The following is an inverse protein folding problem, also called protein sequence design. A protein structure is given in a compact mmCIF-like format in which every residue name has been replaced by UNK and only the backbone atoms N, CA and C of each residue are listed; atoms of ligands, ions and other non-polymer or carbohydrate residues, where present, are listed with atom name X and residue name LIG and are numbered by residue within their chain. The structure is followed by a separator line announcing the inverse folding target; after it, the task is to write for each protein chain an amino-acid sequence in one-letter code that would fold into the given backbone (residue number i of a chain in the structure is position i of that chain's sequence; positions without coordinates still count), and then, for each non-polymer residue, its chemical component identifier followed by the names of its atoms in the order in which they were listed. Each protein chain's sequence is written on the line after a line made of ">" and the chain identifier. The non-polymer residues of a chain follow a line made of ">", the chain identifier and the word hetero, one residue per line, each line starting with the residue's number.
data_IF_493737377729
#
_entry.id   IF_493737377729
#
_cell.length_a   1.000
_cell.length_b   1.000
_cell.length_c   1.000
_cell.angle_alpha   90.00
_cell.angle_beta   90.00
_cell.angle_gamma   90.00
#
_symmetry.space_group_name_H-M   'P 1'
#
loop_
_entity.id
_entity.type
_entity.pdbx_description
1 polymer ?
#
# COMPACT_ATOMS: atom_id res chain seq x y z
N UNK A 1 -3.35 1.10 2.23
CA UNK A 1 -2.35 2.30 3.02
C UNK A 1 -2.81 3.23 4.40
N UNK A 2 -3.79 3.43 4.32
CA UNK A 2 -4.01 4.40 5.35
C UNK A 2 -3.62 3.57 6.92
N UNK A 3 -4.16 2.70 6.81
CA UNK A 3 -3.77 1.53 8.19
C UNK A 3 -2.45 0.85 8.28
N UNK A 4 -1.79 1.06 7.24
CA UNK A 4 -0.23 0.85 7.41
C UNK A 4 0.32 2.69 7.99
N UNK A 5 -0.34 3.46 7.42
CA UNK A 5 -0.20 4.76 8.19
C UNK A 5 -0.32 5.10 9.53
N UNK A 6 -1.89 4.92 10.17
CA UNK A 6 -2.56 5.29 11.03
C UNK A 6 -2.54 3.94 12.14
N UNK A 7 -3.01 2.89 11.69
CA UNK A 7 -2.91 1.90 12.54
C UNK A 7 -2.62 0.29 12.02
N UNK A 8 -1.22 0.24 12.56
CA UNK A 8 -0.38 -0.77 11.87
C UNK A 8 -0.63 -2.24 12.65
N UNK A 9 -0.66 -2.25 13.84
CA UNK A 9 -1.34 -2.94 14.84
C UNK A 9 -2.23 -3.76 14.16
N UNK A 10 -3.54 -3.69 13.45
CA UNK A 10 -4.44 -3.74 12.38
C UNK A 10 -4.06 -4.75 11.39
N UNK A 11 -2.99 -4.48 10.77
CA UNK A 11 -2.25 -6.04 9.34
C UNK A 11 -0.98 -6.77 10.18
N UNK A 12 -1.07 -7.63 9.63
CA UNK A 12 -0.01 -8.61 9.81
C UNK A 12 1.02 -8.24 9.54
N UNK A 13 2.21 -8.49 10.68
CA UNK A 13 3.46 -7.73 10.81
C UNK A 13 4.70 -8.37 9.62
N UNK A 14 4.42 -9.36 8.43
CA UNK A 14 4.73 -9.31 7.72
C UNK A 14 4.48 -8.73 6.48
N UNK A 15 2.99 -7.96 7.02
CA UNK A 15 2.26 -7.37 5.98
C UNK A 15 2.96 -5.94 5.48
N UNK A 16 2.93 -5.69 7.12
CA UNK A 16 4.01 -3.97 7.14
C UNK A 16 4.87 -4.18 7.01
N UNK A 17 6.14 -4.90 7.33
CA UNK A 17 7.41 -5.13 6.50
C UNK A 17 7.59 -4.94 5.46
N UNK A 18 6.63 -6.12 4.72
CA UNK A 18 6.64 -5.65 3.24
C UNK A 18 6.07 -4.32 2.70
N UNK A 19 5.13 -3.18 2.71
CA UNK A 19 4.41 -2.33 2.74
C UNK A 19 5.68 -1.38 3.09
N UNK A 20 6.46 -1.48 4.10
CA UNK A 20 7.36 -0.60 4.37
C UNK A 20 8.65 -0.45 4.00
N UNK A 21 9.29 -2.06 3.24
CA UNK A 21 10.57 -2.21 2.09
C UNK A 21 9.78 -1.32 1.37
N UNK A 22 8.43 -1.56 0.16
CA UNK A 22 8.22 -1.04 -0.85
C UNK A 22 8.31 0.52 -1.02
N UNK A 23 7.69 1.00 0.51
CA UNK A 23 7.67 2.34 0.46
C UNK A 23 8.94 3.49 0.61
N UNK A 24 9.58 2.86 0.92
CA UNK A 24 11.15 3.38 1.46
C UNK A 24 10.61 5.02 1.59
N UNK A 25 10.55 5.43 2.73
CA UNK A 25 10.15 6.21 3.60
C UNK A 25 11.20 5.98 4.77
N UNK A 26 11.51 7.13 5.65
CA UNK A 26 11.87 7.19 6.34
C UNK A 26 11.07 6.73 7.57
N UNK A 27 10.97 6.03 8.69
CA UNK A 27 10.22 6.29 9.86
C UNK A 27 9.63 7.09 10.47
N UNK A 28 10.51 8.05 10.48
CA UNK A 28 10.37 9.39 11.88
C UNK A 28 9.81 10.20 11.02
N UNK A 29 9.61 10.50 9.65
CA UNK A 29 8.88 11.70 8.22
C UNK A 29 6.89 10.96 9.01
N UNK A 30 7.15 9.65 8.83
CA UNK A 30 5.75 8.48 8.95
C UNK A 30 5.09 9.21 10.87
N UNK A 31 5.81 8.74 11.52
CA UNK A 31 5.90 9.62 12.96
C UNK A 31 5.31 10.92 13.18
N UNK A 32 6.26 11.79 12.80
CA UNK A 32 5.83 13.13 12.59
C UNK A 32 4.28 13.32 11.76
N UNK A 33 3.89 13.14 10.53
CA UNK A 33 2.59 12.97 10.22
C UNK A 33 1.72 12.04 10.94
N UNK A 34 2.06 10.78 11.90
CA UNK A 34 0.81 10.85 12.96
C UNK A 34 0.72 11.32 14.00
N UNK A 35 1.68 12.63 14.42
CA UNK A 35 2.00 13.37 15.75
C UNK A 35 0.72 14.37 15.41
N UNK A 36 1.31 14.61 13.91
CA UNK A 36 0.44 16.24 13.16
C UNK A 36 -1.10 15.60 13.44
N UNK A 37 -1.51 14.40 12.91
CA UNK A 37 -2.48 13.92 13.00
C UNK A 37 -3.42 14.10 14.18
N UNK A 38 -2.75 13.73 15.40
CA UNK A 38 -3.16 13.58 16.57
C UNK A 38 -3.09 14.75 17.38
N UNK A 39 -2.33 15.98 16.48
CA UNK A 39 -2.77 16.85 17.10
C UNK A 39 -1.25 17.34 18.43
N UNK A 40 -0.64 16.29 18.55
CA UNK A 40 0.69 16.11 19.72
C UNK A 40 1.54 17.36 18.91
N UNK A 41 1.86 17.42 17.71
CA UNK A 41 2.89 18.30 16.74
C UNK A 41 2.02 19.08 16.00
N UNK A 42 2.30 20.26 16.47
CA UNK A 42 1.68 21.25 15.63
C UNK A 42 2.52 22.50 15.14
N UNK A 43 1.79 22.52 13.85
CA UNK A 43 2.60 23.89 12.82
C UNK A 43 2.38 24.98 13.64
N UNK A 44 3.58 26.03 13.57
CA UNK A 44 3.80 27.10 14.23
C UNK A 44 3.31 27.53 15.39
N UNK A 45 3.87 26.57 16.17
CA UNK A 45 3.73 25.96 17.97
C UNK A 45 5.64 25.12 18.06
N UNK A 46 6.32 25.37 19.03
CA UNK A 46 6.99 24.45 19.72
C UNK A 46 6.34 23.52 20.90
N UNK A 47 6.36 22.71 20.12
CA UNK A 47 5.50 21.03 21.07
C UNK A 47 6.60 20.57 21.44
N UNK A 48 7.92 20.95 21.64
CA UNK A 48 9.04 19.76 21.98
C UNK A 48 8.63 18.64 20.91
N UNK A 49 8.43 18.65 20.00
CA UNK A 49 8.43 17.54 19.10
C UNK A 49 9.42 17.64 18.24
N UNK A 50 10.45 18.82 17.76
CA UNK A 50 11.49 19.08 16.67
C UNK A 50 12.45 18.11 17.03
N UNK A 51 12.73 17.72 17.88
CA UNK A 51 13.87 16.77 17.78
C UNK A 51 13.43 15.30 16.92
N UNK A 52 12.57 14.82 16.82
CA UNK A 52 12.21 13.68 15.86
C UNK A 52 12.54 13.89 14.57
N UNK A 53 12.57 15.17 13.60
CA UNK A 53 12.75 15.22 12.60
C UNK A 53 14.23 16.27 11.98
N UNK A 54 14.65 16.84 13.41
CA UNK A 54 16.13 17.16 13.21
C UNK A 54 16.99 16.38 13.40
N UNK A 55 17.04 14.99 14.07
CA UNK A 55 17.65 13.91 13.78
C UNK A 55 17.54 13.81 12.32
N UNK A 56 16.69 13.35 12.13
CA UNK A 56 16.49 13.11 10.29
C UNK A 56 17.22 14.02 9.91
N UNK A 57 16.96 15.12 9.62
CA UNK A 57 17.52 16.49 8.82
C UNK A 57 19.46 16.19 8.89
N UNK A 58 20.05 16.08 10.31
CA UNK A 58 21.30 15.48 10.94
C UNK A 58 21.86 14.77 9.98
N UNK A 59 21.08 13.40 9.68
CA UNK A 59 21.37 12.33 8.94
C UNK A 59 21.63 12.60 7.86
N UNK A 60 20.51 12.92 7.48
CA UNK A 60 20.46 13.82 5.56
C UNK A 60 21.33 14.60 5.02
N UNK A 61 21.54 15.50 6.24
CA UNK A 61 22.22 16.99 6.07
C UNK A 61 21.39 17.85 5.55
N UNK A 62 20.11 17.74 5.95
CA UNK A 62 19.73 18.85 5.26
C UNK A 62 19.61 20.00 6.62
N UNK A 63 18.84 21.40 6.63
CA UNK A 63 18.66 22.38 7.56
C UNK A 63 18.02 21.90 8.24
N UNK A 64 18.33 22.63 9.86
CA UNK A 64 17.53 21.54 10.98
C UNK A 64 16.68 22.23 10.94
N UNK A 65 16.21 23.35 10.90
CA UNK A 65 15.12 24.24 10.86
C UNK A 65 13.78 23.57 10.22
N UNK A 66 14.46 22.87 9.23
CA UNK A 66 13.29 21.54 8.27
C UNK A 66 12.52 21.37 9.39
N UNK A 67 13.31 20.65 10.30
CA UNK A 67 12.56 19.40 11.15
C UNK A 67 11.85 19.92 12.07
N UNK A 68 11.74 21.75 12.33
CA UNK A 68 11.10 22.00 12.99
C UNK A 68 9.57 22.58 12.95
N UNK A 69 8.37 22.04 13.21
CA UNK A 69 6.84 22.33 13.35
C UNK A 69 7.02 23.37 13.35
N UNK A 70 7.92 24.88 14.42
CA UNK A 70 7.04 25.96 14.70
C UNK A 70 7.79 26.80 13.91
N UNK A 71 8.75 26.76 12.69
CA UNK A 71 9.61 27.29 11.58
C UNK A 71 8.74 26.84 10.72
N UNK A 72 9.27 25.69 10.29
CA UNK A 72 8.66 25.00 8.95
C UNK A 72 7.45 24.49 8.54
N UNK A 73 6.36 25.23 8.43
CA UNK A 73 5.18 25.03 7.87
C UNK A 73 4.75 25.24 6.59
N UNK A 74 4.13 23.92 5.56
CA UNK A 74 4.28 22.64 6.25
C UNK A 74 6.12 22.02 5.64
N UNK A 75 6.02 20.78 5.99
CA UNK A 75 7.11 20.40 5.84
C UNK A 75 7.94 20.24 4.79
N UNK A 76 9.16 20.77 3.86
CA UNK A 76 9.43 20.85 3.14
C UNK A 76 9.28 19.46 2.30
N UNK A 77 9.26 19.79 0.82
CA UNK A 77 9.00 18.38 0.09
C UNK A 77 10.26 17.89 0.15
N UNK A 78 11.18 18.48 -0.58
CA UNK A 78 12.93 17.77 -0.63
C UNK A 78 12.61 16.76 0.71
N UNK A 79 12.80 16.86 2.11
CA UNK A 79 12.42 16.00 2.90
C UNK A 79 11.53 15.05 2.44
N UNK A 80 10.30 15.28 2.19
CA UNK A 80 9.21 14.03 2.15
C UNK A 80 9.85 13.03 0.90
N UNK A 81 10.80 13.76 0.01
CA UNK A 81 11.02 13.56 -1.45
C UNK A 81 12.43 12.15 -0.74
N UNK A 82 12.95 12.49 0.29
CA UNK A 82 13.87 11.69 0.85
C UNK A 82 15.27 11.79 0.16
N UNK A 83 15.14 13.50 -0.12
CA UNK A 83 16.25 14.12 -0.70
C UNK A 83 16.46 13.73 -2.56
N UNK A 84 15.73 13.56 -3.24
CA UNK A 84 15.59 13.49 -4.16
C UNK A 84 15.46 14.55 -5.06
N UNK A 85 15.34 15.75 -4.18
CA UNK A 85 15.34 17.35 -4.60
C UNK A 85 13.46 17.69 -4.44
N UNK A 86 13.61 19.05 -5.16
CA UNK A 86 12.08 19.81 -4.25
C UNK A 86 10.82 19.14 -5.29
N UNK A 87 11.28 19.04 -6.68
CA UNK A 87 10.36 18.58 -7.71
C UNK A 87 9.20 17.48 -7.07
N UNK A 88 8.39 17.53 -7.31
CA UNK A 88 6.93 16.32 -7.24
C UNK A 88 7.01 15.57 -8.44
N UNK A 89 7.10 15.97 -9.40
CA UNK A 89 7.36 15.63 -10.42
C UNK A 89 8.54 14.41 -10.79
N UNK A 90 9.56 15.16 -10.30
CA UNK A 90 10.98 14.05 -10.45
C UNK A 90 10.65 13.20 -9.46
N UNK A 91 10.25 13.70 -8.03
CA UNK A 91 10.00 12.19 -7.10
C UNK A 91 9.22 10.96 -7.47
N UNK A 92 7.84 11.65 -8.33
CA UNK A 92 7.36 10.79 -8.66
C UNK A 92 7.69 9.48 -9.89
N UNK A 93 8.47 9.79 -10.59
CA UNK A 93 9.44 9.31 -11.72
C UNK A 93 10.11 8.98 -11.46
N UNK A 94 11.18 9.26 -10.52
CA UNK A 94 12.04 8.39 -9.54
C UNK A 94 11.05 6.97 -9.03
N UNK A 95 10.45 8.08 -8.10
CA UNK A 95 9.52 6.25 -7.45
C UNK A 95 9.45 5.41 -8.27
N UNK A 96 8.94 5.33 -9.12
CA UNK A 96 8.10 4.56 -10.39
C UNK A 96 9.12 3.79 -10.94
N UNK A 97 10.40 4.53 -11.52
CA UNK A 97 11.59 3.72 -11.89
C UNK A 97 12.18 2.89 -10.63
N UNK A 98 12.37 2.95 -9.37
CA UNK A 98 12.58 2.15 -8.26
C UNK A 98 11.85 1.06 -7.82
N UNK A 99 10.66 1.16 -7.76
CA UNK A 99 9.71 1.02 -7.53
C UNK A 99 9.58 -0.26 -8.75
N UNK A 100 9.14 -0.08 -9.79
CA UNK A 100 9.46 -0.82 -11.36
C UNK A 100 10.76 -1.76 -10.96
N UNK A 101 11.46 -1.35 -10.95
CA UNK A 101 13.09 -2.09 -10.98
C UNK A 101 12.82 -3.26 -9.87
N UNK A 102 12.71 -2.70 -8.41
CA UNK A 102 12.26 -3.35 -7.02
C UNK A 102 11.18 -4.69 -7.77
N UNK A 103 10.01 -4.40 -7.75
CA UNK A 103 9.37 -5.20 -8.71
C UNK A 103 9.52 -6.42 -9.45
N UNK A 104 10.15 -5.66 -10.56
CA UNK A 104 10.45 -6.78 -11.40
C UNK A 104 11.40 -7.56 -10.91
N UNK A 105 12.27 -7.46 -10.38
CA UNK A 105 13.72 -8.48 -9.76
C UNK A 105 12.52 -9.54 -8.97
N UNK A 106 11.39 -9.31 -8.64
CA UNK A 106 10.39 -10.33 -7.73
C UNK A 106 9.73 -11.24 -8.77
N UNK A 107 9.26 -10.62 -10.37
CA UNK A 107 8.20 -10.76 -10.74
C UNK A 107 8.85 -11.95 -11.94
N UNK A 108 10.02 -11.00 -12.67
CA UNK A 108 10.64 -11.71 -13.82
C UNK A 108 11.22 -13.21 -13.27
N UNK A 109 11.91 -13.35 -12.26
CA UNK A 109 12.20 -14.78 -12.08
C UNK A 109 10.84 -15.61 -12.16
N UNK A 110 10.00 -14.86 -11.47
CA UNK A 110 8.67 -16.60 -11.10
C UNK A 110 8.01 -16.61 -12.79
N UNK A 111 8.37 -15.60 -13.37
CA UNK A 111 7.77 -15.79 -14.74
C UNK A 111 8.61 -16.26 -15.84
N UNK A 112 9.85 -16.10 -15.60
CA UNK A 112 11.00 -17.07 -16.20
C UNK A 112 11.13 -18.67 -15.06
N UNK A 113 10.82 -18.94 -14.56
CA UNK A 113 10.25 -20.14 -13.69
C UNK A 113 9.21 -20.66 -14.66
N UNK A 114 8.45 -20.26 -14.41
CA UNK A 114 7.21 -20.78 -15.46
C UNK A 114 6.65 -21.24 -16.35
N UNK A 115 7.97 -20.41 -17.20
CA UNK A 115 8.44 -20.41 -18.89
C UNK A 115 9.14 -21.73 -18.67
N UNK A 116 10.35 -22.10 -17.90
CA UNK A 116 11.07 -23.17 -17.77
C UNK A 116 10.48 -24.06 -17.50
N UNK A 117 9.90 -24.41 -16.76
CA UNK A 117 8.76 -25.41 -16.43
C UNK A 117 7.48 -25.81 -17.79
N UNK A 118 7.20 -24.94 -18.33
CA UNK A 118 5.96 -25.13 -19.52
C UNK A 118 6.82 -24.99 -20.85
N UNK A 119 8.79 -24.85 -21.17
CA UNK A 119 9.22 -24.99 -22.05
C UNK A 119 9.14 -26.22 -23.38
N UNK A 120 7.98 -26.42 -23.97
CA UNK A 120 8.21 -27.29 -24.88
C UNK A 120 8.88 -27.50 -26.24
N UNK A 121 8.99 -26.54 -26.89
CA UNK A 121 9.68 -26.18 -28.32
C UNK A 121 10.96 -24.95 -27.85
N UNK A 122 11.77 -24.97 -28.53
CA UNK A 122 13.05 -24.25 -28.28
C UNK A 122 12.87 -22.59 -29.29
N UNK A 123 12.04 -23.25 -30.33
CA UNK A 123 12.06 -22.26 -31.66
C UNK A 123 10.48 -21.36 -31.33
N UNK A 124 9.95 -21.04 -29.91
CA UNK A 124 8.85 -20.22 -29.62
C UNK A 124 9.29 -19.53 -28.42
N UNK A 125 11.00 -20.15 -28.20
CA UNK A 125 11.48 -19.13 -26.91
C UNK A 125 11.68 -17.93 -26.23
N UNK A 126 12.05 -16.93 -28.12
CA UNK A 126 12.00 -15.32 -27.91
C UNK A 126 10.51 -14.60 -27.32
N UNK A 127 9.56 -15.54 -28.48
CA UNK A 127 8.20 -15.16 -28.80
C UNK A 127 8.06 -15.38 -26.88
N UNK A 128 8.08 -16.43 -26.31
CA UNK A 128 7.51 -16.88 -24.95
C UNK A 128 8.47 -16.14 -23.60
N UNK A 129 9.60 -15.39 -23.99
CA UNK A 129 11.10 -14.43 -23.51
C UNK A 129 10.22 -13.21 -23.57
N UNK A 130 9.47 -12.63 -24.50
CA UNK A 130 9.13 -11.54 -24.88
C UNK A 130 7.86 -11.54 -23.59
N UNK A 131 6.78 -12.12 -24.01
CA UNK A 131 5.80 -12.44 -23.16
C UNK A 131 5.79 -12.74 -21.78
N UNK A 132 6.84 -13.42 -21.42
CA UNK A 132 7.19 -13.39 -19.83
C UNK A 132 7.35 -11.78 -19.67
N UNK A 133 8.62 -11.54 -20.20
CA UNK A 133 8.99 -10.08 -19.59
C UNK A 133 7.93 -8.97 -19.64
N UNK A 134 6.83 -9.11 -21.03
CA UNK A 134 5.90 -8.03 -20.84
C UNK A 134 4.83 -8.16 -19.78
N UNK A 135 4.88 -9.44 -19.44
CA UNK A 135 3.99 -10.17 -18.44
C UNK A 135 4.36 -9.07 -16.87
N UNK A 136 5.78 -9.60 -16.52
CA UNK A 136 6.71 -9.34 -15.47
C UNK A 136 6.76 -7.16 -15.33
N UNK A 137 6.51 -7.10 -16.33
CA UNK A 137 6.27 -5.15 -16.75
C UNK A 137 5.44 -4.92 -16.34
N UNK A 138 4.31 -5.86 -17.01
CA UNK A 138 2.99 -4.84 -16.59
C UNK A 138 2.64 -5.33 -15.24
N UNK A 139 2.70 -6.47 -14.57
CA UNK A 139 2.92 -6.78 -13.00
C UNK A 139 3.78 -5.78 -12.47
N UNK A 140 4.64 -4.87 -12.67
CA UNK A 140 5.76 -4.15 -11.85
C UNK A 140 5.21 -2.60 -12.10
N UNK A 141 4.75 -2.49 -13.33
CA UNK A 141 3.87 -1.13 -13.92
C UNK A 141 3.01 -0.61 -13.13
N UNK A 142 2.20 -2.02 -12.66
CA UNK A 142 1.11 -1.87 -11.65
C UNK A 142 1.74 -1.33 -10.12
N UNK A 143 2.46 -1.80 -9.75
CA UNK A 143 3.00 -1.57 -8.39
C UNK A 143 3.58 -0.52 -8.20
N UNK A 144 4.37 -0.43 -9.55
CA UNK A 144 5.19 0.92 -9.66
C UNK A 144 4.17 2.18 -9.53
N UNK A 145 3.35 2.11 -10.50
CA UNK A 145 2.24 3.21 -10.72
C UNK A 145 1.22 3.21 -9.14
N UNK A 146 0.68 2.10 -8.58
CA UNK A 146 0.39 2.24 -7.07
C UNK A 146 0.95 3.01 -6.13
N UNK A 147 2.91 2.91 -6.15
CA UNK A 147 3.41 3.67 -5.38
C UNK A 147 3.51 5.36 -5.85
N UNK A 148 3.84 5.20 -7.01
CA UNK A 148 4.03 6.76 -7.68
C UNK A 148 2.79 7.48 -7.00
N UNK A 149 1.27 7.14 -7.51
CA UNK A 149 0.36 7.66 -7.75
C UNK A 149 0.28 7.80 -5.86
N UNK A 150 -0.23 6.83 -5.11
CA UNK A 150 0.47 7.42 -4.11
C UNK A 150 1.36 8.59 -3.98
N UNK A 151 2.46 8.64 -3.65
CA UNK A 151 3.51 9.35 -3.23
C UNK A 151 3.02 11.11 -4.11
N UNK A 152 2.62 10.73 -5.26
CA UNK A 152 2.03 12.27 -6.01
C UNK A 152 1.16 13.10 -5.68
N UNK A 153 -0.18 12.22 -5.12
CA UNK A 153 -0.88 12.20 -4.64
C UNK A 153 -1.11 13.06 -3.31
N UNK A 154 -0.06 12.81 -2.69
CA UNK A 154 0.23 13.41 -1.38
C UNK A 154 0.92 14.48 -1.54
N UNK A 155 1.68 14.66 -2.12
CA UNK A 155 2.54 15.53 -2.70
C UNK A 155 1.57 17.20 -3.23
N UNK A 156 0.57 16.49 -4.10
CA UNK A 156 -0.33 17.55 -5.01
C UNK A 156 -1.28 17.95 -3.75
N UNK A 157 -1.63 17.08 -3.09
CA UNK A 157 -2.92 17.68 -1.72
C UNK A 157 -1.91 18.62 -0.83
N UNK A 158 -0.70 18.50 -0.80
CA UNK A 158 0.14 19.14 0.27
C UNK A 158 0.70 20.66 -0.78
N UNK A 159 1.03 20.76 -1.80
CA UNK A 159 1.35 21.81 -2.35
C UNK A 159 0.66 22.80 -3.36
N UNK A 160 -0.36 21.99 -3.75
CA UNK A 160 -1.08 22.42 -5.34
C UNK A 160 -2.63 22.39 -4.73
N UNK A 161 -3.58 21.31 -4.81
CA UNK A 161 -4.42 20.83 -4.33
C UNK A 161 -5.19 21.64 -3.16
N UNK A 162 -4.83 21.11 -2.59
CA UNK A 162 -4.99 21.21 -0.97
C UNK A 162 -4.86 22.48 -0.48
N UNK A 163 -3.47 23.70 -0.90
CA UNK A 163 -3.88 24.44 -0.47
C UNK A 163 -4.73 25.93 -1.54
N UNK A 164 -4.84 25.55 -2.73
CA UNK A 164 -5.71 25.75 -3.23
C UNK A 164 -7.34 25.98 -2.73
N UNK A 165 -8.03 24.73 -2.09
CA UNK A 165 -9.32 24.45 -1.95
C UNK A 165 -9.33 25.14 -0.03
N UNK A 166 -8.67 24.80 0.34
CA UNK A 166 -8.54 24.85 2.16
C UNK A 166 -8.05 26.03 2.56
N UNK A 167 -6.89 26.49 1.78
CA UNK A 167 -6.51 28.03 2.30
C UNK A 167 -4.73 27.56 3.04
N UNK A 168 -3.93 28.68 2.42
CA UNK A 168 -2.32 28.45 3.16
C UNK A 168 -1.93 28.84 4.44
N UNK A 169 -2.95 28.76 4.85
CA UNK A 169 -3.03 29.27 6.69
C UNK A 169 -2.30 28.24 7.20
N UNK A 170 -1.83 28.28 8.63
CA UNK A 170 -1.30 27.02 9.46
C UNK A 170 -2.35 26.00 9.98
N UNK A 171 -3.13 26.45 10.10
CA UNK A 171 -4.76 25.28 10.39
C UNK A 171 -4.88 24.99 9.12
N UNK A 172 -5.00 25.37 8.10
CA UNK A 172 -5.08 24.23 6.74
C UNK A 172 -4.43 23.77 6.26
N UNK A 173 -2.56 24.50 6.65
CA UNK A 173 -1.83 23.03 6.42
C UNK A 173 -1.67 21.71 7.38
N UNK A 174 -1.88 22.06 8.71
CA UNK A 174 -2.31 21.48 9.84
C UNK A 174 -3.19 20.23 9.44
N UNK A 175 -4.33 20.58 8.74
CA UNK A 175 -5.25 19.63 8.73
C UNK A 175 -5.40 18.66 7.01
N UNK A 176 -4.01 19.43 6.53
CA UNK A 176 -4.13 18.81 5.24
C UNK A 176 -2.89 17.41 5.61
N UNK A 177 -1.74 17.61 6.29
CA UNK A 177 -0.57 16.89 6.63
C UNK A 177 -1.01 15.96 7.44
N UNK A 178 -2.47 16.64 8.75
CA UNK A 178 -2.73 15.83 9.32
C UNK A 178 -3.35 14.37 8.97
N UNK A 179 -3.86 14.30 7.82
CA UNK A 179 -4.49 12.97 7.09
C UNK A 179 -4.99 13.22 5.97
N UNK A 180 -5.34 14.80 5.29
CA UNK A 180 -5.75 14.62 4.13
C UNK A 180 -5.29 14.03 3.25
N UNK A 181 -3.87 14.83 2.61
CA UNK A 181 -2.88 14.12 2.06
C UNK A 181 -2.99 12.84 1.76
N UNK A 182 -2.61 11.96 2.94
CA UNK A 182 -2.64 10.53 3.57
C UNK A 182 -3.62 10.01 2.25
N UNK A 183 -5.43 10.81 3.00
CA UNK A 183 -6.70 10.19 2.72
C UNK A 183 -6.26 10.03 0.98
N UNK A 184 -6.02 11.17 -0.04
CA UNK A 184 -6.07 11.61 -1.12
C UNK A 184 -4.81 10.37 -1.79
N UNK A 185 -3.65 10.21 -1.55
CA UNK A 185 -2.59 9.03 -1.91
C UNK A 185 -3.18 8.08 -1.68
N UNK A 186 -4.29 7.38 -0.57
CA UNK A 186 -4.84 6.24 -0.39
C UNK A 186 -5.71 6.12 -1.35
N UNK A 187 -6.54 6.74 -1.67
CA UNK A 187 -7.53 6.91 -2.67
C UNK A 187 -7.39 6.60 -3.82
N UNK A 188 -5.94 7.13 -4.56
CA UNK A 188 -5.90 7.60 -5.79
C UNK A 188 -4.59 6.63 -6.00
N UNK A 189 -4.02 6.13 -5.34
CA UNK A 189 -3.22 4.76 -5.71
C UNK A 189 -4.09 3.48 -6.14
N UNK A 190 -5.24 3.82 -5.44
CA UNK A 190 -6.04 2.30 -6.01
C UNK A 190 -6.39 2.42 -7.72
N UNK A 191 -6.27 3.46 -8.22
CA UNK A 191 -6.85 3.21 -9.20
C UNK A 191 -5.35 2.79 -10.55
N UNK A 192 -4.31 2.29 -10.05
CA UNK A 192 -3.25 1.69 -10.73
C UNK A 192 -3.78 0.77 -11.10
N UNK A 193 -4.64 -0.51 -10.37
CA UNK A 193 -5.20 -1.45 -10.81
C UNK A 193 -5.86 -1.83 -12.33
N UNK A 194 -6.28 -0.76 -12.55
CA UNK A 194 -6.91 -0.48 -14.47
C UNK A 194 -5.51 -1.30 -15.11
N UNK A 195 -3.90 -1.29 -14.73
CA UNK A 195 -3.27 -1.65 -15.58
C UNK A 195 -3.53 -3.16 -16.00
N UNK A 196 -3.62 -3.76 -14.71
CA UNK A 196 -3.88 -5.24 -14.92
C UNK A 196 -5.08 -5.43 -16.08
N UNK A 197 -5.47 -6.66 -16.35
CA UNK A 197 -6.01 -7.24 -16.90
C UNK A 197 -7.55 -7.94 -16.20
N UNK A 198 -8.68 -7.69 -16.60
CA UNK A 198 -10.25 -7.87 -16.10
C UNK A 198 -10.06 -9.22 -15.36
N UNK A 199 -9.56 -10.81 -15.59
CA UNK A 199 -9.13 -11.87 -14.77
C UNK A 199 -8.39 -11.38 -13.52
N UNK A 200 -7.37 -11.02 -13.82
CA UNK A 200 -6.51 -10.77 -12.63
C UNK A 200 -7.03 -9.30 -11.35
N UNK A 201 -7.74 -8.28 -12.04
CA UNK A 201 -8.12 -7.51 -10.97
C UNK A 201 -9.29 -8.08 -10.08
N UNK A 202 -9.91 -9.19 -10.48
CA UNK A 202 -10.88 -9.90 -9.64
C UNK A 202 -10.12 -10.69 -8.76
N UNK A 203 -9.23 -11.11 -9.09
CA UNK A 203 -8.03 -11.78 -7.96
C UNK A 203 -7.60 -11.48 -7.07
N UNK A 204 -7.39 -10.10 -7.55
CA UNK A 204 -6.70 -9.05 -6.61
C UNK A 204 -7.66 -8.10 -5.55
N UNK A 205 -9.37 -8.19 -6.36
CA UNK A 205 -10.51 -7.98 -5.47
C UNK A 205 -10.99 -8.46 -4.30
N UNK A 206 -11.01 -10.06 -4.59
CA UNK A 206 -10.87 -11.20 -3.94
C UNK A 206 -9.58 -11.40 -2.45
N UNK A 207 -8.23 -10.49 -2.91
CA UNK A 207 -6.99 -10.74 -2.07
C UNK A 207 -7.44 -9.78 -1.46
N UNK A 208 -7.34 -8.51 -1.65
CA UNK A 208 -7.38 -7.24 -1.10
C UNK A 208 -8.75 -7.22 -0.87
N UNK A 209 -9.91 -7.23 -0.55
CA UNK A 209 -11.01 -6.45 -0.12
C UNK A 209 -11.42 -7.27 1.13
N UNK A 210 -11.15 -8.42 1.44
CA UNK A 210 -11.42 -9.30 2.64
C UNK A 210 -10.67 -8.92 3.94
N UNK A 211 -9.21 -8.51 3.18
CA UNK A 211 -7.98 -8.12 4.47
C UNK A 211 -8.80 -6.78 4.77
N UNK A 212 -8.79 -5.34 3.73
CA UNK A 212 -9.08 -4.63 3.95
C UNK A 212 -10.76 -4.61 5.26
N UNK A 213 -11.51 -5.49 5.08
CA UNK A 213 -12.54 -5.25 5.69
C UNK A 213 -12.59 -6.03 7.26
N UNK A 214 -11.50 -6.96 7.10
CA UNK A 214 -10.77 -7.55 8.31
C UNK A 214 -10.37 -6.40 9.59
N UNK A 215 -9.82 -5.15 8.95
CA UNK A 215 -9.15 -4.12 9.55
C UNK A 215 -9.80 -3.14 10.46
N UNK A 216 -11.44 -3.33 9.79
CA UNK A 216 -12.16 -3.12 10.44
C UNK A 216 -13.12 -3.93 12.04
N UNK A 217 -12.34 -5.01 11.79
CA UNK A 217 -12.75 -6.14 13.12
C UNK A 217 -11.60 -6.11 13.85
N UNK A 218 -11.80 -6.34 15.63
CA UNK A 218 -11.06 -6.85 15.90
C UNK A 218 -10.09 -7.94 15.67
N UNK A 219 -9.20 -7.69 16.22
CA UNK A 219 -8.06 -9.01 15.78
C UNK A 219 -8.46 -10.36 16.35
N UNK A 220 -8.75 -9.98 17.82
CA UNK A 220 -9.10 -10.89 19.07
C UNK A 220 -10.38 -10.58 19.72
N UNK A 221 -11.33 -11.32 19.41
CA UNK A 221 -12.44 -11.08 20.35
C UNK A 221 -12.45 -11.54 21.97
N UNK A 222 -12.73 -10.77 22.54
CA UNK A 222 -12.60 -10.85 24.11
C UNK A 222 -13.46 -12.31 24.10
N UNK A 223 -13.53 -13.52 25.12
CA UNK A 223 -14.11 -14.60 25.38
C UNK A 223 -15.44 -14.40 25.21
N UNK A 224 -16.05 -13.98 25.92
CA UNK A 224 -17.35 -13.39 25.75
C UNK A 224 -18.03 -13.25 24.58
N UNK A 225 -17.39 -12.78 23.63
CA UNK A 225 -17.27 -12.63 22.36
C UNK A 225 -17.08 -13.56 21.05
N UNK A 226 -16.32 -14.61 21.62
CA UNK A 226 -15.58 -15.44 20.80
C UNK A 226 -16.95 -15.97 19.80
N UNK A 227 -18.11 -16.29 20.06
CA UNK A 227 -19.51 -17.11 19.31
C UNK A 227 -19.51 -16.11 18.23
N UNK A 228 -19.10 -14.80 18.32
CA UNK A 228 -19.45 -13.99 16.91
C UNK A 228 -19.08 -14.91 16.02
N UNK A 229 -17.52 -14.43 16.27
CA UNK A 229 -16.17 -15.30 15.80
C UNK A 229 -16.89 -16.72 15.01
N UNK A 230 -17.12 -17.76 15.92
CA UNK A 230 -17.62 -18.97 15.59
C UNK A 230 -19.19 -18.98 14.77
N UNK A 231 -19.62 -18.14 14.93
CA UNK A 231 -20.76 -18.09 13.85
C UNK A 231 -20.54 -17.77 13.12
N UNK A 232 -20.33 -16.38 12.28
CA UNK A 232 -19.06 -16.27 11.04
C UNK A 232 -18.77 -17.08 9.98
N UNK A 233 -17.92 -17.88 11.21
CA UNK A 233 -16.79 -19.12 10.34
C UNK A 233 -18.11 -20.17 10.42
N UNK A 234 -18.66 -20.74 10.96
CA UNK A 234 -19.53 -21.83 10.68
C UNK A 234 -20.92 -21.26 9.58
N UNK A 235 -21.18 -20.07 9.74
CA UNK A 235 -22.21 -19.72 8.58
C UNK A 235 -21.22 -19.45 7.24
N UNK A 236 -19.93 -19.14 7.05
CA UNK A 236 -19.53 -19.18 5.59
C UNK A 236 -19.20 -20.33 5.62
N UNK A 237 -18.77 -21.58 6.31
CA UNK A 237 -18.46 -22.92 6.42
C UNK A 237 -19.89 -23.64 5.46
N UNK A 238 -20.80 -23.61 6.02
CA UNK A 238 -22.30 -23.97 5.58
C UNK A 238 -22.77 -23.58 4.37
N UNK A 239 -22.29 -22.45 4.13
CA UNK A 239 -22.83 -21.76 2.89
C UNK A 239 -22.17 -22.38 1.59
N UNK A 240 -20.42 -22.78 2.15
CA UNK A 240 -19.31 -23.42 1.08
C UNK A 240 -19.90 -24.75 0.67
N UNK A 241 -20.20 -25.64 2.09
CA UNK A 241 -20.71 -26.81 1.87
C UNK A 241 -21.82 -27.23 1.15
N UNK A 242 -22.87 -26.30 1.63
CA UNK A 242 -24.17 -26.42 0.72
C UNK A 242 -24.08 -26.03 -0.80
N UNK A 243 -23.24 -25.40 -1.05
CA UNK A 243 -22.80 -24.52 -2.61
C UNK A 243 -21.65 -26.27 -3.23
N UNK A 244 -21.15 -26.89 -2.58
CA UNK A 244 -20.25 -28.19 -2.95
C UNK A 244 -21.61 -28.82 -3.10
N UNK A 245 -22.16 -29.00 -2.35
CA UNK A 245 -23.65 -30.11 -2.42
C UNK A 245 -24.12 -29.82 -3.34
N UNK A 246 -24.72 -28.73 -3.58
CA UNK A 246 -25.74 -28.44 -5.01
C UNK A 246 -25.14 -28.54 -6.15
N UNK A 247 -24.29 -28.05 -6.26
CA UNK A 247 -23.59 -28.02 -7.32
C UNK A 247 -21.42 -27.84 -6.93
N UNK A 248 -21.65 -29.09 -7.30
CA UNK A 248 -20.15 -29.99 -7.01
C UNK A 248 -18.43 -28.75 -8.23
N UNK A 249 -19.54 -28.27 -9.48
CA UNK A 249 -18.66 -27.23 -10.14
C UNK A 249 -18.48 -25.99 -9.97
N UNK A 250 -19.09 -25.44 -8.54
CA UNK A 250 -18.99 -23.95 -8.15
C UNK A 250 -18.25 -23.68 -7.61
N UNK A 251 -17.61 -24.36 -6.47
CA UNK A 251 -16.07 -24.10 -6.04
C UNK A 251 -14.91 -24.87 -7.02
N UNK A 252 -14.08 -23.74 -7.47
CA UNK A 252 -12.73 -24.42 -8.59
C UNK A 252 -11.90 -24.26 -7.25
N UNK A 253 -10.93 -25.09 -8.40
CA UNK A 253 -9.00 -25.27 -7.19
C UNK A 253 -9.39 -26.55 -6.45
N UNK A 254 -7.97 -26.74 -5.48
CA UNK A 254 -8.06 -27.28 -5.10
C UNK A 254 -8.73 -28.13 -4.06
N UNK A 255 -9.01 -26.60 -3.43
CA UNK A 255 -10.14 -26.49 -2.26
C UNK A 255 -11.04 -27.46 -2.70
N UNK A 256 -11.96 -26.93 -4.24
CA UNK A 256 -13.03 -27.73 -4.28
C UNK A 256 -13.20 -29.41 -5.01
N UNK A 257 -11.39 -29.70 -5.31
CA UNK A 257 -11.24 -30.67 -5.34
C UNK A 257 -11.49 -31.90 -4.16
N UNK A 258 -10.77 -31.27 -2.90
CA UNK A 258 -10.65 -32.13 -1.90
C UNK A 258 -11.91 -32.30 -0.94
N UNK A 259 -12.56 -30.88 -1.42
CA UNK A 259 -14.36 -30.75 -0.83
C UNK A 259 -14.83 -31.88 -1.33
N UNK A 260 -15.12 -32.00 -2.92
CA UNK A 260 -15.76 -33.27 -3.70
C UNK A 260 -15.73 -34.21 -3.49
N UNK A 261 -14.08 -34.67 -2.84
CA UNK A 261 -13.13 -36.32 -2.05
C UNK A 261 -13.83 -35.99 -0.82
N UNK A 262 -13.98 -35.36 0.16
CA UNK A 262 -14.82 -35.20 1.53
C UNK A 262 -16.16 -35.57 1.84
N UNK A 263 -16.66 -34.84 0.95
CA UNK A 263 -18.68 -34.18 0.97
C UNK A 263 -19.04 -35.28 0.18
N UNK A 264 -18.60 -35.83 -0.77
CA UNK A 264 -19.30 -36.75 -1.66
C UNK A 264 -18.92 -38.62 -1.47
N UNK A 265 -17.77 -38.96 0.01
CA UNK A 265 -17.85 -40.09 0.21
C UNK A 265 -19.21 -40.09 1.42
#
# INVERSE_FOLDING_TARGET
>A
MWNWFYNPATLPRAYNKWIASAASVDQRLIVALQRVRDGVMRYGEDTGQAALLQDMCEEYRWPLQWGDPATSVPFPCEMVHMGVGPSCELHALSRFGRAWLWSMRTYLPLQLAVLLLRLRSLKTLKRDLVRAFLSASRSSAFLGTFITLFYYSICLARTRVGPHLLGVDVKARQKIDGGICVGTGCFLCGWSVLLEPFSRRRELALFVAPRAVATMLPRKYDADKQWRETLVFSASTAVVFTCVMENKRRVRGVLGGLLRTVLAA
#
